data_IF_327660723869
#
_entry.id   IF_327660723869
#
_cell.length_a   1.000
_cell.length_b   1.000
_cell.length_c   1.000
_cell.angle_alpha   90.00
_cell.angle_beta   90.00
_cell.angle_gamma   90.00
#
_symmetry.space_group_name_H-M   'P 1'
#
loop_
_entity.id
_entity.type
_entity.pdbx_description
1 polymer ?
#
# COMPACT_ATOMS: atom_id res chain seq x y z
N UNK A 1 40.90 -2.01 -43.94
CA UNK A 1 41.23 -2.03 -42.82
C UNK A 1 40.36 -2.14 -42.10
N UNK A 2 40.21 -3.47 -41.02
CA UNK A 2 39.13 -3.85 -40.84
C UNK A 2 38.58 -2.75 -39.56
N UNK A 3 37.36 -2.45 -39.41
CA UNK A 3 36.77 -1.62 -38.20
C UNK A 3 36.93 -2.42 -36.89
N UNK A 4 37.24 -2.15 -35.72
CA UNK A 4 37.08 -2.02 -34.39
C UNK A 4 36.69 -1.45 -33.83
N UNK A 5 35.34 -1.94 -33.12
CA UNK A 5 33.88 -1.34 -33.02
C UNK A 5 34.92 -1.36 -31.10
N UNK A 6 34.00 0.30 -30.93
CA UNK A 6 34.32 0.15 -29.22
C UNK A 6 33.22 -0.20 -28.56
N UNK A 7 33.25 -0.80 -27.50
CA UNK A 7 31.94 -1.33 -26.47
C UNK A 7 32.49 -1.66 -25.19
N UNK A 8 33.19 -1.45 -24.16
CA UNK A 8 32.61 -1.06 -23.29
C UNK A 8 32.03 -1.93 -22.74
N UNK A 9 32.71 -2.80 -21.19
CA UNK A 9 32.00 -3.66 -20.62
C UNK A 9 33.31 -3.45 -19.48
N UNK A 10 32.47 -2.38 -18.29
CA UNK A 10 31.82 -3.39 -17.16
C UNK A 10 30.41 -2.63 -16.95
N UNK A 11 29.47 -3.58 -16.37
CA UNK A 11 29.06 -4.24 -15.52
C UNK A 11 29.20 -3.43 -14.17
N UNK A 12 28.75 -2.14 -13.79
CA UNK A 12 28.77 -1.75 -12.96
C UNK A 12 26.97 -1.34 -12.11
N UNK A 13 26.29 -1.79 -11.40
CA UNK A 13 25.31 -1.63 -9.93
C UNK A 13 23.74 -1.19 -11.12
N UNK A 14 23.30 -2.14 -11.55
CA UNK A 14 22.25 -2.00 -11.19
C UNK A 14 21.82 -2.34 -9.50
N UNK A 15 21.51 -1.48 -8.89
CA UNK A 15 21.33 -1.01 -7.69
C UNK A 15 19.93 -1.85 -7.45
N UNK A 16 19.48 -3.11 -7.29
CA UNK A 16 18.54 -3.79 -7.12
C UNK A 16 18.06 -3.48 -6.03
N UNK A 17 17.89 -2.14 -5.11
CA UNK A 17 17.82 -2.02 -4.22
C UNK A 17 16.25 -2.54 -3.73
N UNK A 18 16.19 -3.81 -3.21
CA UNK A 18 14.90 -4.45 -3.06
C UNK A 18 14.37 -3.10 -2.26
N UNK A 19 13.58 -2.45 -2.68
CA UNK A 19 12.70 -1.59 -2.25
C UNK A 19 10.94 -2.36 -1.52
N UNK A 20 11.01 -2.38 -0.90
CA UNK A 20 9.79 -3.59 -0.45
C UNK A 20 8.91 -2.23 -0.79
N UNK A 21 8.05 -2.48 -1.76
CA UNK A 21 7.33 -1.17 -2.17
C UNK A 21 5.72 -1.00 -1.01
N UNK A 22 6.51 -0.14 -0.59
CA UNK A 22 4.81 0.52 0.41
C UNK A 22 3.79 0.08 -0.17
N UNK A 23 2.72 -0.94 0.29
CA UNK A 23 1.43 -1.52 0.02
C UNK A 23 0.27 -0.27 -0.23
N UNK A 24 0.44 0.21 -1.54
CA UNK A 24 -0.84 1.67 -1.72
C UNK A 24 -2.13 0.88 -2.16
N UNK A 25 -3.10 1.14 -0.75
CA UNK A 25 -4.50 0.74 -1.11
C UNK A 25 -5.23 1.00 -1.86
N UNK A 26 -6.12 0.98 -2.84
CA UNK A 26 -6.74 1.45 -3.39
C UNK A 26 -8.07 2.32 -2.67
N UNK A 27 -9.00 3.25 -2.74
CA UNK A 27 -10.01 3.78 -2.93
C UNK A 27 -11.58 2.35 -2.82
N UNK A 28 -12.15 2.47 -1.94
CA UNK A 28 -13.39 1.91 -2.35
C UNK A 28 -14.05 2.38 -3.75
N UNK A 29 -14.31 1.03 -4.58
CA UNK A 29 -15.05 1.09 -5.54
C UNK A 29 -16.12 1.20 -5.66
N UNK A 30 -17.32 1.65 -6.46
CA UNK A 30 -18.95 1.17 -6.34
C UNK A 30 -19.64 -0.37 -5.97
N UNK A 31 -18.61 -1.30 -6.81
CA UNK A 31 -18.85 -2.55 -6.71
C UNK A 31 -18.95 -3.21 -5.18
N UNK A 32 -17.57 -2.39 -4.12
CA UNK A 32 -17.61 -3.09 -3.10
C UNK A 32 -18.27 -2.47 -2.07
N UNK A 33 -18.13 -1.45 -2.74
CA UNK A 33 -19.83 -0.44 -1.25
C UNK A 33 -20.61 -1.37 -1.26
N UNK A 34 -21.32 -2.15 -2.44
CA UNK A 34 -22.80 -2.87 -2.36
C UNK A 34 -22.42 -4.33 -1.80
N UNK A 35 -21.40 -5.13 -2.21
CA UNK A 35 -21.20 -6.28 -2.18
C UNK A 35 -20.69 -6.73 -0.75
N UNK A 36 -19.80 -5.53 0.03
CA UNK A 36 -18.90 -6.31 1.39
C UNK A 36 -20.03 -6.41 2.26
N UNK A 37 -19.94 -7.79 3.23
CA UNK A 37 -20.65 -7.99 4.33
C UNK A 37 -20.28 -7.02 5.25
N UNK A 38 -20.93 -7.22 6.78
CA UNK A 38 -20.57 -6.36 7.56
C UNK A 38 -19.38 -7.32 8.50
N UNK A 39 -19.17 -8.63 8.11
CA UNK A 39 -18.15 -9.11 8.74
C UNK A 39 -16.79 -9.31 7.77
N UNK A 40 -16.86 -8.33 6.53
CA UNK A 40 -15.63 -7.96 5.48
C UNK A 40 -15.54 -6.67 5.65
N UNK A 41 -15.95 -6.01 6.65
CA UNK A 41 -16.20 -4.98 6.24
C UNK A 41 -15.37 -3.95 8.23
N UNK A 42 -15.55 -5.50 8.73
CA UNK A 42 -15.16 -5.23 9.96
C UNK A 42 -13.57 -5.90 9.89
N UNK A 43 -13.04 -6.51 9.17
CA UNK A 43 -11.88 -7.60 9.08
C UNK A 43 -10.93 -5.83 8.41
N UNK A 44 -11.65 -6.31 6.82
CA UNK A 44 -11.04 -4.74 6.42
C UNK A 44 -10.64 -3.47 7.00
N UNK A 45 -11.11 -3.20 7.82
CA UNK A 45 -11.50 -1.56 8.96
C UNK A 45 -10.05 -2.40 9.62
N UNK A 46 -9.96 -3.56 10.93
CA UNK A 46 -8.90 -4.16 11.52
C UNK A 46 -7.72 -4.07 10.76
N UNK A 47 -7.31 -4.64 9.10
CA UNK A 47 -6.45 -4.90 8.08
C UNK A 47 -6.06 -3.41 8.14
N UNK A 48 -6.43 -2.61 7.77
CA UNK A 48 -6.04 -1.42 7.59
C UNK A 48 -5.66 -0.31 8.68
N UNK A 49 -6.52 -0.43 10.19
CA UNK A 49 -5.56 0.19 10.61
C UNK A 49 -4.45 -0.97 11.61
N UNK A 50 -4.20 -2.30 11.41
CA UNK A 50 -2.74 -2.83 11.71
C UNK A 50 -1.89 -1.76 10.36
N UNK A 51 -2.20 -1.81 9.03
CA UNK A 51 -1.06 -1.35 8.20
C UNK A 51 -0.92 -0.08 8.45
N UNK A 52 -1.78 0.70 8.66
CA UNK A 52 -1.67 1.72 8.95
C UNK A 52 -0.45 2.68 10.34
N UNK A 53 -0.84 1.63 11.33
CA UNK A 53 -0.12 1.19 12.56
C UNK A 53 1.34 0.87 12.19
N UNK A 54 1.59 -0.32 11.30
CA UNK A 54 2.94 -0.91 10.32
C UNK A 54 3.61 0.29 9.87
N UNK A 55 2.94 1.44 8.87
CA UNK A 55 3.49 2.58 8.03
C UNK A 55 4.27 3.66 9.12
N UNK A 56 3.39 3.65 10.34
CA UNK A 56 3.67 4.82 11.11
C UNK A 56 4.16 4.95 11.94
N UNK A 57 4.94 3.28 12.46
CA UNK A 57 5.65 3.11 13.06
C UNK A 57 6.48 1.82 13.48
N UNK A 58 6.28 1.31 12.43
CA UNK A 58 7.15 0.25 11.74
C UNK A 58 8.62 0.33 11.61
N UNK A 59 9.65 -0.44 11.75
CA UNK A 59 10.71 -0.70 11.71
C UNK A 59 11.15 -0.38 10.19
N UNK A 60 11.74 0.62 9.71
CA UNK A 60 12.43 0.70 8.34
C UNK A 60 12.71 -0.55 7.57
N UNK A 61 13.29 -1.51 7.94
CA UNK A 61 13.44 -2.65 7.19
C UNK A 61 12.19 -3.72 6.84
N UNK A 62 10.74 -2.81 6.98
CA UNK A 62 9.09 -3.22 6.61
C UNK A 62 8.75 -2.06 5.57
N UNK A 63 9.27 -1.10 5.40
CA UNK A 63 8.51 0.52 4.94
C UNK A 63 9.70 0.73 3.81
N UNK A 64 9.23 1.21 2.83
CA UNK A 64 9.96 1.66 2.05
C UNK A 64 10.80 2.76 2.10
N UNK A 65 12.11 2.61 1.77
CA UNK A 65 13.25 3.76 2.21
C UNK A 65 12.75 5.45 1.80
N UNK A 66 11.47 5.32 1.04
CA UNK A 66 11.08 6.38 0.59
C UNK A 66 9.81 7.42 1.14
N UNK A 67 10.22 7.99 1.45
CA UNK A 67 9.08 8.87 2.95
C UNK A 67 8.02 9.81 1.75
N UNK A 68 8.28 9.96 0.93
CA UNK A 68 7.45 10.12 0.19
C UNK A 68 6.23 8.77 -0.44
N UNK A 69 6.61 7.78 -1.22
CA UNK A 69 5.66 6.47 -0.69
C UNK A 69 5.00 6.38 0.51
N UNK A 70 5.57 6.62 1.72
CA UNK A 70 5.23 6.21 2.85
C UNK A 70 3.87 6.91 3.10
N UNK A 71 4.35 8.53 2.67
CA UNK A 71 3.62 9.66 2.92
C UNK A 71 1.93 8.73 2.44
N UNK A 72 1.98 8.61 0.93
CA UNK A 72 1.56 8.22 -0.14
C UNK A 72 0.48 6.76 0.31
N UNK A 73 1.20 5.95 1.10
CA UNK A 73 0.42 4.72 1.53
C UNK A 73 -0.88 4.91 2.46
N UNK A 74 0.32 5.76 3.68
CA UNK A 74 -0.49 6.27 5.45
C UNK A 74 -1.92 6.91 4.24
N UNK A 75 -1.65 7.97 3.34
CA UNK A 75 -3.19 8.71 2.88
C UNK A 75 -4.37 7.82 2.40
N UNK A 76 -3.20 6.61 1.58
CA UNK A 76 -4.13 5.86 0.50
C UNK A 76 -5.31 5.20 1.72
N UNK A 77 -4.63 4.41 2.71
CA UNK A 77 -4.87 3.56 3.57
C UNK A 77 -5.66 4.34 4.46
N UNK A 78 -6.14 5.63 5.07
CA UNK A 78 -6.63 6.50 6.26
C UNK A 78 -7.96 6.53 4.87
N UNK A 79 -7.86 6.74 3.73
CA UNK A 79 -9.20 7.21 2.55
C UNK A 79 -10.12 6.28 2.61
N UNK A 80 -9.35 4.56 2.50
CA UNK A 80 -9.79 3.45 2.27
C UNK A 80 -10.76 3.07 3.56
N UNK A 81 -9.92 3.57 4.73
CA UNK A 81 -10.36 3.17 6.12
C UNK A 81 -11.40 4.15 6.37
N UNK A 82 -11.64 5.26 6.36
CA UNK A 82 -13.07 6.24 6.36
C UNK A 82 -14.17 5.87 5.31
N UNK A 83 -13.83 5.52 4.26
CA UNK A 83 -15.16 4.87 3.16
C UNK A 83 -15.06 3.56 4.13
N UNK A 84 -14.39 2.92 4.31
CA UNK A 84 -14.78 1.69 5.01
C UNK A 84 -16.26 1.81 6.42
N UNK A 85 -15.35 3.15 7.00
CA UNK A 85 -16.55 3.00 8.11
C UNK A 85 -17.38 3.85 8.16
N UNK A 86 -17.82 4.79 7.15
CA UNK A 86 -18.89 5.10 6.21
C UNK A 86 -19.86 4.45 5.84
N UNK A 87 -19.41 3.13 5.36
CA UNK A 87 -20.09 2.06 4.86
C UNK A 87 -20.88 1.07 6.08
N UNK A 88 -19.67 1.54 7.08
CA UNK A 88 -20.20 0.50 8.27
C UNK A 88 -21.12 1.14 8.79
N UNK A 89 -21.78 2.44 8.79
CA UNK A 89 -22.80 3.24 9.45
C UNK A 89 -23.88 2.62 8.04
N UNK A 90 -23.39 3.51 6.93
CA UNK A 90 -24.57 2.83 6.12
C UNK A 90 -25.53 1.63 6.12
N UNK A 91 -24.94 0.63 6.40
CA UNK A 91 -25.30 -0.77 6.50
C UNK A 91 -25.47 -1.18 8.18
N UNK A 92 -25.33 -0.26 8.59
CA UNK A 92 -25.97 -0.69 10.32
C UNK A 92 -24.79 -1.96 11.20
N UNK A 93 -23.53 -1.74 10.41
CA UNK A 93 -22.87 -3.12 10.83
C UNK A 93 -22.43 -2.90 12.62
N UNK A 94 -22.79 -3.52 13.60
CA UNK A 94 -22.26 -3.68 14.72
C UNK A 94 -21.19 -4.98 14.81
N UNK A 95 -20.16 -4.28 15.16
CA UNK A 95 -19.13 -5.10 15.79
C UNK A 95 -19.16 -5.73 17.03
N UNK A 96 -19.20 -6.95 17.55
CA UNK A 96 -19.33 -7.51 18.75
C UNK A 96 -17.95 -8.43 18.97
#
# INVERSE_FOLDING_TARGET
MKRALLLLLPALLAVQGCARPVTIVAPLSDTEKQTLSCKQIGRESDRLNILLNQLRHGNDALISNDAAETRQGIQAAELRLQQIRELSVQKLCVFG
#
